data_IF_573714984253
#
_entry.id   IF_573714984253
#
_cell.length_a   1.000
_cell.length_b   1.000
_cell.length_c   1.000
_cell.angle_alpha   90.00
_cell.angle_beta   90.00
_cell.angle_gamma   90.00
#
_symmetry.space_group_name_H-M   'P 1'
#
loop_
_entity.id
_entity.type
_entity.pdbx_description
1 polymer ?
#
# COMPACT_ATOMS: atom_id res chain seq x y z
N UNK A 1 1.88 -2.37 -0.42
CA UNK A 1 0.48 -2.75 -0.02
C UNK A 1 0.94 -3.16 1.56
N UNK A 2 0.40 -2.09 2.83
CA UNK A 2 0.68 -2.33 4.12
C UNK A 2 -1.22 -2.47 4.77
N UNK A 3 -2.04 -2.91 4.54
CA UNK A 3 -3.27 -3.18 5.17
C UNK A 3 -4.30 -3.54 3.61
N UNK A 4 -5.44 -4.14 4.05
CA UNK A 4 -6.36 -4.75 3.30
C UNK A 4 -7.95 -4.39 4.11
N UNK A 5 -8.57 -4.24 3.66
CA UNK A 5 -9.86 -3.94 4.29
C UNK A 5 -11.45 -4.44 3.37
N UNK A 6 -12.38 -5.11 3.91
CA UNK A 6 -13.92 -5.16 3.55
C UNK A 6 -14.21 -4.19 3.04
N UNK A 7 -13.89 -2.70 3.96
CA UNK A 7 -14.73 -1.66 4.35
C UNK A 7 -14.00 -0.77 3.65
N UNK A 8 -14.26 0.47 3.02
CA UNK A 8 -13.44 1.66 2.69
C UNK A 8 -13.22 2.28 3.47
N UNK A 9 -11.79 2.23 4.17
CA UNK A 9 -11.48 3.36 5.61
C UNK A 9 -11.45 4.80 4.86
N UNK A 10 -11.94 5.54 5.90
CA UNK A 10 -11.35 6.75 6.05
C UNK A 10 -9.96 7.67 5.50
N UNK A 11 -9.57 8.65 4.83
CA UNK A 11 -7.76 8.91 4.94
C UNK A 11 -7.60 9.47 6.19
N UNK A 12 -8.29 9.80 7.30
CA UNK A 12 -7.45 9.61 8.99
C UNK A 12 -7.87 8.69 9.35
N UNK A 13 -8.28 7.37 8.93
CA UNK A 13 -8.32 6.45 9.80
C UNK A 13 -6.72 5.87 10.66
N UNK A 14 -7.28 5.42 11.71
CA UNK A 14 -6.40 5.10 12.84
C UNK A 14 -5.54 3.84 12.44
N UNK A 15 -5.77 3.22 11.76
CA UNK A 15 -5.03 2.33 11.01
C UNK A 15 -4.13 2.38 9.78
N UNK A 16 -3.96 3.33 9.75
CA UNK A 16 -3.00 4.31 8.98
C UNK A 16 -1.78 4.57 9.85
N UNK A 17 -2.10 4.50 10.98
CA UNK A 17 -0.62 4.90 11.76
C UNK A 17 -0.06 6.14 11.72
N UNK A 18 -0.89 7.29 11.11
CA UNK A 18 0.06 8.92 10.83
C UNK A 18 0.28 8.95 9.46
N UNK A 19 0.63 7.89 8.67
CA UNK A 19 1.05 7.70 7.76
C UNK A 19 -0.13 8.50 6.48
N UNK A 20 0.42 9.54 5.76
CA UNK A 20 -0.43 10.31 4.65
C UNK A 20 -0.39 9.78 3.37
N UNK A 21 -1.27 10.46 2.60
CA UNK A 21 -1.44 9.70 0.92
C UNK A 21 -1.41 8.53 0.86
N UNK A 22 -2.40 7.65 1.65
CA UNK A 22 -2.45 6.47 1.55
C UNK A 22 -3.13 6.00 0.33
N UNK A 23 -3.11 5.39 -0.38
CA UNK A 23 -3.75 4.86 -2.14
C UNK A 23 -4.50 3.91 -1.91
N UNK A 24 -5.61 3.15 -2.27
CA UNK A 24 -5.59 2.18 -2.57
C UNK A 24 -6.43 1.45 -3.92
N UNK A 25 -6.02 0.34 -4.22
CA UNK A 25 -7.23 -0.38 -5.05
C UNK A 25 -8.26 -1.58 -4.69
N UNK A 26 -9.16 -1.72 -5.55
CA UNK A 26 -10.19 -3.03 -5.19
C UNK A 26 -9.76 -4.30 -5.91
N UNK A 27 -10.08 -5.00 -5.53
CA UNK A 27 -9.88 -6.41 -5.54
C UNK A 27 -10.53 -7.36 -5.77
N UNK A 28 -11.71 -7.51 -6.27
CA UNK A 28 -13.01 -8.01 -5.66
C UNK A 28 -13.58 -6.86 -4.88
N UNK A 29 -13.80 -7.86 -3.33
CA UNK A 29 -14.76 -7.03 -2.86
C UNK A 29 -13.79 -6.50 -1.60
N UNK A 30 -12.67 -6.54 -1.71
CA UNK A 30 -11.86 -6.35 -0.89
C UNK A 30 -10.67 -4.77 -1.40
N UNK A 31 -10.50 -3.97 -0.44
CA UNK A 31 -10.21 -2.75 -0.39
C UNK A 31 -8.13 -2.75 -0.07
N UNK A 32 -7.47 -3.30 -1.22
CA UNK A 32 -6.07 -3.23 -0.76
C UNK A 32 -5.61 -1.93 -0.34
N UNK A 33 -4.73 -1.62 0.19
CA UNK A 33 -4.28 -0.11 0.41
C UNK A 33 -2.74 -0.03 0.54
N UNK A 34 -2.30 0.61 -0.20
CA UNK A 34 -0.73 1.40 -0.86
C UNK A 34 -0.28 2.16 -0.37
N UNK A 35 1.14 2.49 0.08
CA UNK A 35 1.79 3.45 0.44
C UNK A 35 2.92 3.87 -0.11
N UNK A 36 2.99 5.15 -0.95
CA UNK A 36 4.89 5.26 -1.63
C UNK A 36 4.17 4.61 -3.27
N UNK A 37 4.59 5.20 -4.25
CA UNK A 37 5.26 4.41 -5.44
C UNK A 37 6.53 4.99 -5.79
N UNK A 38 7.30 3.75 -6.82
CA UNK A 38 8.18 3.79 -7.33
C UNK A 38 8.38 2.59 -8.59
N UNK A 39 9.29 3.12 -9.90
CA UNK A 39 9.46 2.69 -10.66
C UNK A 39 10.78 1.85 -10.32
N UNK A 40 11.87 2.27 -9.48
CA UNK A 40 12.75 1.67 -9.18
C UNK A 40 12.37 0.99 -8.17
N UNK A 41 12.87 -0.24 -8.47
CA UNK A 41 12.64 -1.25 -7.60
C UNK A 41 13.48 -1.07 -6.10
N UNK A 42 14.45 -0.42 -6.13
CA UNK A 42 15.53 -0.08 -4.97
C UNK A 42 15.05 0.48 -3.52
N UNK A 43 14.47 1.76 -4.70
CA UNK A 43 13.77 2.72 -3.23
C UNK A 43 12.09 2.47 -3.26
N UNK A 44 12.00 1.45 -3.70
CA UNK A 44 10.41 0.97 -3.28
C UNK A 44 10.78 -0.22 -1.91
N UNK A 45 11.47 -0.54 -2.48
CA UNK A 45 12.02 -1.77 -1.24
C UNK A 45 13.06 -1.18 0.24
N UNK A 46 13.57 -0.04 -0.15
CA UNK A 46 14.16 0.60 0.68
C UNK A 46 12.83 1.38 1.70
N UNK A 47 11.82 1.60 0.85
CA UNK A 47 10.55 2.87 1.70
C UNK A 47 9.61 1.01 2.73
N UNK A 48 9.63 0.23 1.22
CA UNK A 48 9.42 -0.70 2.46
C UNK A 48 9.86 -0.96 3.75
N UNK A 49 10.95 -1.37 3.82
CA UNK A 49 11.97 -1.96 4.97
C UNK A 49 11.63 -0.57 6.22
N UNK A 50 11.27 0.92 5.35
CA UNK A 50 11.50 2.08 6.67
C UNK A 50 10.10 1.71 7.10
N UNK A 51 9.23 1.49 6.85
CA UNK A 51 7.66 1.42 7.16
C UNK A 51 7.48 0.08 7.92
N UNK A 52 8.54 -0.93 7.85
CA UNK A 52 8.06 -2.75 8.18
C UNK A 52 8.02 -2.66 9.88
N UNK A 53 8.62 -1.52 10.66
CA UNK A 53 8.35 -1.54 12.11
C UNK A 53 6.37 -1.20 12.16
N UNK A 54 6.28 -0.31 11.56
CA UNK A 54 4.34 -0.07 11.44
C UNK A 54 3.92 -2.14 11.11
N UNK A 55 4.19 -1.60 9.62
CA UNK A 55 3.32 -2.62 8.80
C UNK A 55 4.01 -3.69 8.76
N UNK A 56 4.68 -5.07 9.58
CA UNK A 56 4.90 -6.18 9.59
C UNK A 56 5.13 -6.73 8.43
N UNK A 57 3.74 -6.56 7.60
CA UNK A 57 3.11 -7.66 6.88
C UNK A 57 3.32 -6.69 5.12
N UNK A 58 3.99 -5.63 5.50
CA UNK A 58 4.13 -4.67 4.15
C UNK A 58 4.82 -5.41 2.93
N UNK A 59 4.24 -5.16 1.89
CA UNK A 59 4.95 -5.99 0.79
C UNK A 59 4.48 -4.90 -0.77
N UNK A 60 5.68 -5.24 -1.51
CA UNK A 60 6.17 -4.23 -2.72
C UNK A 60 4.90 -4.99 -3.65
N UNK A 61 3.88 -4.22 -4.09
CA UNK A 61 2.83 -4.54 -4.94
C UNK A 61 3.82 -3.73 -6.82
N UNK A 62 3.48 -4.73 -7.86
CA UNK A 62 3.89 -4.02 -9.21
C UNK A 62 2.85 -4.33 -9.83
N UNK A 63 2.53 -2.99 -10.27
CA UNK A 63 1.54 -2.32 -11.37
C UNK A 63 2.49 -2.63 -12.99
N UNK A 64 1.65 -2.95 -14.16
CA UNK A 64 2.25 -2.71 -15.31
C UNK A 64 1.71 -1.51 -15.76
N UNK A 65 2.19 -0.90 -17.01
CA UNK A 65 1.67 0.39 -17.63
C UNK A 65 0.32 0.29 -17.88
N UNK A 66 -0.76 -0.63 -17.79
CA UNK A 66 -2.13 -0.38 -17.95
C UNK A 66 -2.66 -0.48 -16.65
N UNK A 67 -1.72 -0.59 -15.51
CA UNK A 67 -2.16 -0.57 -14.09
C UNK A 67 -2.75 -1.46 -13.47
N UNK A 68 -2.74 -2.83 -14.20
CA UNK A 68 -3.02 -4.60 -13.53
C UNK A 68 -1.67 -4.56 -12.98
N UNK A 69 -2.59 -5.28 -12.04
CA UNK A 69 -1.36 -6.03 -11.17
C UNK A 69 -0.18 -6.91 -11.73
N UNK A 70 1.08 -6.91 -11.31
CA UNK A 70 1.33 -7.93 -12.30
C UNK A 70 1.73 -9.04 -11.09
#
# INVERSE_FOLDING_TARGET
QILTSTEKLPANSKHFKGYKDVSFYKEGAVYKYTYGESTDFKKINDLKNSITKDFKDAFVVRFNKDGKKL
#
